data_IF_691734144250
#
_entry.id   IF_691734144250
#
_cell.length_a   1.000
_cell.length_b   1.000
_cell.length_c   1.000
_cell.angle_alpha   90.00
_cell.angle_beta   90.00
_cell.angle_gamma   90.00
#
_symmetry.space_group_name_H-M   'P 1'
#
loop_
_entity.id
_entity.type
_entity.pdbx_description
1 polymer ?
#
# COMPACT_ATOMS: atom_id res chain seq x y z
N UNK A 1 70.61 -8.40 -7.77
CA UNK A 1 69.44 -8.36 -6.78
C UNK A 1 68.49 -7.03 -6.78
N UNK A 2 68.98 -6.24 -6.29
CA UNK A 2 67.98 -4.61 -6.55
C UNK A 2 67.27 -4.52 -7.33
N UNK A 3 66.72 -4.84 -7.87
CA UNK A 3 65.04 -4.83 -8.96
C UNK A 3 64.58 -5.72 -8.34
N UNK A 4 65.17 -7.00 -8.30
CA UNK A 4 64.18 -8.26 -8.46
C UNK A 4 62.65 -7.98 -7.11
N UNK A 5 63.37 -7.24 -5.89
CA UNK A 5 62.14 -7.05 -4.52
C UNK A 5 61.41 -5.69 -4.85
N UNK A 6 62.03 -4.54 -6.03
CA UNK A 6 60.91 -3.58 -6.17
C UNK A 6 59.98 -3.96 -7.01
N UNK A 7 60.58 -5.17 -7.94
CA UNK A 7 59.64 -5.50 -8.82
C UNK A 7 58.05 -6.60 -8.15
N UNK A 8 58.84 -7.22 -6.86
CA UNK A 8 57.89 -7.90 -5.95
C UNK A 8 56.95 -7.06 -5.27
N UNK A 9 57.64 -6.17 -4.79
CA UNK A 9 56.49 -4.92 -3.59
C UNK A 9 55.78 -4.08 -4.47
N UNK A 10 55.83 -4.06 -5.90
CA UNK A 10 55.10 -3.24 -6.94
C UNK A 10 53.55 -3.72 -7.26
N UNK A 11 54.32 -5.72 -7.56
CA UNK A 11 52.97 -5.99 -7.39
C UNK A 11 52.32 -6.44 -6.39
N UNK A 12 53.20 -6.83 -5.79
CA UNK A 12 52.05 -7.20 -4.10
C UNK A 12 51.22 -5.75 -3.90
N UNK A 13 51.85 -4.90 -3.97
CA UNK A 13 50.57 -3.48 -3.64
C UNK A 13 49.70 -3.19 -4.73
N UNK A 14 50.27 -3.59 -6.15
CA UNK A 14 49.26 -3.90 -6.81
C UNK A 14 48.12 -4.46 -7.11
N UNK A 15 48.15 -5.84 -6.62
CA UNK A 15 46.91 -6.84 -5.91
C UNK A 15 46.43 -6.70 -4.83
N UNK A 16 46.97 -5.70 -4.11
CA UNK A 16 46.13 -5.13 -2.24
C UNK A 16 45.16 -3.95 -2.72
N UNK A 17 45.39 -3.28 -3.42
CA UNK A 17 44.94 -2.01 -4.38
C UNK A 17 43.40 -2.95 -4.89
N UNK A 18 43.77 -3.77 -6.07
CA UNK A 18 42.45 -4.54 -6.83
C UNK A 18 41.81 -5.40 -5.71
N UNK A 19 42.55 -5.58 -4.71
CA UNK A 19 41.36 -6.72 -4.05
C UNK A 19 40.66 -5.88 -3.08
N UNK A 20 40.61 -4.65 -3.15
CA UNK A 20 40.02 -2.96 -2.20
C UNK A 20 39.07 -2.44 -3.27
N UNK A 21 39.45 -2.94 -4.39
CA UNK A 21 38.37 -2.36 -5.43
C UNK A 21 37.71 -3.50 -5.53
N UNK A 22 37.65 -4.75 -5.29
CA UNK A 22 36.68 -5.28 -5.89
C UNK A 22 36.03 -5.83 -4.59
N UNK A 23 36.68 -5.67 -3.53
CA UNK A 23 35.85 -5.24 -2.02
C UNK A 23 34.19 -4.13 -1.96
N UNK A 24 35.27 -3.77 -2.95
CA UNK A 24 33.88 -2.09 -2.69
C UNK A 24 33.44 -2.60 -3.98
N UNK A 25 33.44 -3.17 -4.83
CA UNK A 25 32.34 -3.74 -5.95
C UNK A 25 31.20 -4.53 -5.74
N UNK A 26 31.80 -5.41 -4.76
CA UNK A 26 31.34 -6.65 -4.08
C UNK A 26 30.54 -6.62 -2.86
N UNK A 27 30.29 -5.24 -2.11
CA UNK A 27 29.36 -4.89 -0.61
C UNK A 27 28.12 -4.15 -1.29
N UNK A 28 27.79 -3.44 -2.59
CA UNK A 28 26.47 -3.75 -2.88
C UNK A 28 25.72 -4.89 -3.45
N UNK A 29 26.55 -5.92 -3.61
CA UNK A 29 25.97 -7.08 -4.27
C UNK A 29 25.58 -7.81 -3.14
N UNK A 30 25.41 -7.35 -1.89
CA UNK A 30 24.79 -7.95 -0.23
C UNK A 30 24.15 -6.84 0.21
N UNK A 31 23.03 -5.93 -0.76
CA UNK A 31 21.80 -5.71 -0.73
C UNK A 31 21.09 -6.12 -1.64
N UNK A 32 20.70 -7.67 -0.70
CA UNK A 32 19.44 -8.60 -1.47
C UNK A 32 18.55 -7.72 -0.36
N UNK A 33 17.90 -6.32 -1.58
CA UNK A 33 16.53 -6.27 -0.99
C UNK A 33 15.52 -7.80 -0.20
N UNK A 34 15.85 -7.54 1.22
CA UNK A 34 15.26 -8.73 1.98
C UNK A 34 13.92 -7.87 1.89
N UNK A 35 12.69 -8.55 0.62
CA UNK A 35 11.42 -8.48 0.73
C UNK A 35 11.26 -9.02 1.60
N UNK A 36 10.84 -8.75 3.09
CA UNK A 36 10.17 -9.63 3.84
C UNK A 36 8.68 -9.99 3.58
N UNK A 37 8.62 -11.07 3.05
CA UNK A 37 7.16 -11.09 2.91
C UNK A 37 6.59 -11.85 4.40
N UNK A 38 5.90 -10.62 4.93
CA UNK A 38 4.90 -11.46 6.00
C UNK A 38 4.08 -11.74 5.57
N UNK A 39 3.58 -12.99 5.88
CA UNK A 39 2.43 -14.20 5.46
C UNK A 39 1.79 -13.84 6.55
N UNK A 40 0.66 -12.68 6.56
CA UNK A 40 -0.09 -12.56 7.73
C UNK A 40 -1.07 -14.13 7.43
N UNK A 41 -1.18 -15.18 8.19
CA UNK A 41 -1.69 -16.47 8.34
C UNK A 41 -3.17 -16.73 8.59
N UNK A 42 -4.07 -15.39 8.53
CA UNK A 42 -5.12 -15.48 8.60
C UNK A 42 -5.89 -15.04 7.65
N UNK A 43 -5.79 -14.10 6.79
CA UNK A 43 -6.35 -13.56 5.45
C UNK A 43 -5.75 -14.03 4.00
N UNK A 44 -4.43 -14.89 4.28
CA UNK A 44 -3.91 -15.51 2.34
C UNK A 44 -4.32 -14.56 1.33
N UNK A 45 -4.32 -13.18 1.44
CA UNK A 45 -4.19 -11.95 0.78
C UNK A 45 -2.26 -11.53 1.14
N UNK A 46 -1.97 -12.18 -0.29
CA UNK A 46 -0.35 -11.90 -0.51
C UNK A 46 -0.82 -10.07 -0.56
N UNK A 47 -0.42 -9.19 0.36
CA UNK A 47 -0.70 -7.69 0.15
C UNK A 47 1.48 -7.27 -0.09
N UNK A 48 1.66 -7.14 -1.35
CA UNK A 48 2.92 -6.66 -1.72
C UNK A 48 3.03 -5.87 -1.04
N UNK A 49 4.15 -5.86 -0.04
CA UNK A 49 4.81 -4.77 0.67
C UNK A 49 5.36 -4.30 -0.34
N UNK A 50 5.24 -3.72 -1.45
CA UNK A 50 6.11 -2.74 -2.22
C UNK A 50 6.65 -1.86 -0.89
N UNK A 51 7.93 -1.82 -1.16
CA UNK A 51 8.87 -0.95 -0.07
C UNK A 51 8.42 0.32 -0.53
N UNK A 52 7.84 0.97 -0.11
CA UNK A 52 7.85 2.47 0.12
C UNK A 52 9.26 2.61 0.36
N UNK A 53 9.86 2.95 -0.09
CA UNK A 53 11.01 4.16 -0.44
C UNK A 53 10.69 4.36 0.67
N UNK A 54 11.22 4.63 1.76
CA UNK A 54 11.38 5.13 2.96
C UNK A 54 11.85 6.52 2.48
N UNK A 55 11.60 7.14 1.63
CA UNK A 55 11.77 8.91 1.09
C UNK A 55 9.91 8.88 1.65
N UNK A 56 10.25 9.48 2.97
CA UNK A 56 8.84 10.65 3.86
C UNK A 56 7.81 10.48 2.80
N UNK A 57 6.71 9.13 2.41
CA UNK A 57 5.38 9.92 2.55
C UNK A 57 5.66 11.25 4.36
N UNK A 58 4.90 12.59 3.66
CA UNK A 58 4.74 13.12 4.19
C UNK A 58 3.71 12.89 4.95
N UNK A 59 3.75 13.40 6.45
CA UNK A 59 2.22 12.97 7.38
C UNK A 59 1.18 13.57 6.97
N UNK A 60 1.29 14.41 5.65
CA UNK A 60 -0.01 14.96 5.20
C UNK A 60 -0.14 13.68 4.03
N UNK A 61 0.23 13.13 3.85
CA UNK A 61 -0.06 12.08 2.57
C UNK A 61 -0.82 11.11 3.07
N UNK A 62 0.14 10.34 4.13
CA UNK A 62 -0.37 8.93 4.92
C UNK A 62 -1.94 10.00 5.67
N UNK A 63 -2.00 10.59 6.20
CA UNK A 63 -3.32 11.15 6.57
C UNK A 63 -4.18 11.39 5.12
N UNK A 64 -3.75 11.71 4.26
CA UNK A 64 -4.70 12.16 2.81
C UNK A 64 -5.09 10.92 2.47
N UNK A 65 -4.31 9.79 2.29
CA UNK A 65 -4.69 8.63 2.23
C UNK A 65 -5.82 7.55 3.04
N UNK A 66 -5.31 7.93 4.04
CA UNK A 66 -6.15 7.32 4.91
C UNK A 66 -7.35 8.01 5.31
N UNK A 67 -8.10 9.42 4.55
CA UNK A 67 -9.12 9.86 4.10
C UNK A 67 -9.81 9.54 3.56
N UNK A 68 -9.09 8.97 2.33
CA UNK A 68 -9.84 8.99 0.90
C UNK A 68 -10.16 7.74 1.11
N UNK A 69 -9.31 6.67 1.79
CA UNK A 69 -9.56 5.05 1.77
C UNK A 69 -11.04 4.88 2.66
N UNK A 70 -11.11 5.76 3.42
CA UNK A 70 -12.21 5.83 4.76
C UNK A 70 -13.41 6.00 3.84
N UNK A 71 -13.42 7.48 2.95
CA UNK A 71 -14.58 8.12 2.20
C UNK A 71 -14.91 6.93 0.99
N UNK A 72 -13.73 6.43 0.45
CA UNK A 72 -14.65 5.29 -0.79
C UNK A 72 -15.15 3.90 -0.32
N UNK A 73 -14.48 3.38 1.34
CA UNK A 73 -15.02 2.33 1.83
C UNK A 73 -16.80 2.97 2.11
N UNK A 74 -16.82 3.92 3.05
CA UNK A 74 -18.25 4.28 3.10
C UNK A 74 -19.05 4.51 2.29
N UNK A 75 -18.50 5.03 1.03
CA UNK A 75 -19.88 5.45 0.12
C UNK A 75 -19.98 4.34 -0.64
N UNK A 76 -18.77 3.75 -1.31
CA UNK A 76 -19.18 2.15 -2.51
C UNK A 76 -19.27 1.02 -1.32
N UNK A 77 -19.08 0.93 -0.30
CA UNK A 77 -19.27 -0.02 0.93
C UNK A 77 -21.29 -0.51 1.09
N UNK A 78 -21.72 -1.09 1.51
CA UNK A 78 -22.64 -1.19 1.96
C UNK A 78 -23.46 -1.93 3.42
N UNK A 79 -23.86 -1.41 4.73
CA UNK A 79 -23.48 -2.05 5.51
C UNK A 79 -24.97 -1.43 6.22
N UNK A 80 -25.87 -2.46 6.32
CA UNK A 80 -27.62 -1.87 6.80
C UNK A 80 -27.53 -1.12 8.15
N UNK A 81 -26.44 -1.79 9.23
CA UNK A 81 -26.81 -1.16 10.53
C UNK A 81 -25.99 0.17 10.38
N UNK A 82 -25.01 0.47 9.90
CA UNK A 82 -23.82 1.96 9.99
C UNK A 82 -24.64 2.67 8.70
N UNK A 83 -25.62 2.38 7.93
CA UNK A 83 -26.15 3.20 6.67
C UNK A 83 -26.24 4.52 6.92
N UNK A 84 -26.81 5.18 7.67
CA UNK A 84 -27.03 6.49 8.55
C UNK A 84 -26.06 6.63 8.72
N UNK A 85 -24.87 6.20 9.10
CA UNK A 85 -23.41 7.03 9.74
C UNK A 85 -22.79 7.39 8.52
N UNK A 86 -22.31 6.34 7.65
CA UNK A 86 -21.73 5.91 6.58
C UNK A 86 -22.11 7.22 5.74
N UNK A 87 -23.85 7.32 5.14
CA UNK A 87 -24.71 8.36 5.04
C UNK A 87 -24.06 9.85 4.95
N UNK A 88 -24.22 10.12 6.46
CA UNK A 88 -23.50 11.39 6.75
C UNK A 88 -22.47 11.51 7.09
N UNK A 89 -21.60 10.85 7.09
CA UNK A 89 -20.03 11.04 6.54
C UNK A 89 -19.82 11.13 5.16
N UNK A 90 -20.74 10.53 4.45
CA UNK A 90 -20.27 10.94 3.06
C UNK A 90 -20.61 12.26 2.61
N UNK A 91 -21.80 12.49 3.30
CA UNK A 91 -22.07 13.95 2.76
C UNK A 91 -21.02 15.06 3.10
N UNK A 92 -20.60 14.73 4.79
CA UNK A 92 -20.07 15.66 5.34
C UNK A 92 -18.51 16.00 4.78
N UNK A 93 -18.09 14.97 3.76
CA UNK A 93 -16.60 14.97 3.62
C UNK A 93 -16.84 14.80 2.34
N UNK A 94 -17.61 15.05 1.69
CA UNK A 94 -18.21 15.72 -0.10
C UNK A 94 -18.13 17.25 0.13
N UNK A 95 -17.89 17.84 -1.10
CA UNK A 95 -18.10 18.64 -1.98
C UNK A 95 -19.93 18.80 -2.35
N UNK A 96 -20.48 19.74 -2.02
CA UNK A 96 -22.17 20.07 -2.40
C UNK A 96 -22.53 19.42 -3.72
N UNK A 97 -21.57 19.34 -4.60
CA UNK A 97 -21.96 18.67 -5.77
C UNK A 97 -22.40 17.39 -5.74
N UNK A 98 -21.14 16.62 -5.05
CA UNK A 98 -20.88 15.22 -5.11
C UNK A 98 -21.88 14.96 -4.09
N UNK A 99 -22.20 15.64 -2.92
CA UNK A 99 -23.05 15.19 -1.77
C UNK A 99 -24.69 15.47 -2.54
N UNK A 100 -25.15 16.21 -3.84
CA UNK A 100 -26.18 16.14 -4.04
C UNK A 100 -26.02 15.14 -5.23
N UNK A 101 -25.76 14.78 -5.90
CA UNK A 101 -25.27 13.61 -6.87
C UNK A 101 -25.28 12.03 -5.93
N UNK A 102 -24.64 11.79 -4.92
CA UNK A 102 -24.75 10.90 -4.05
C UNK A 102 -26.00 10.77 -3.36
N UNK A 103 -26.61 11.98 -3.33
CA UNK A 103 -28.00 11.65 -2.60
C UNK A 103 -29.05 11.60 -3.45
N UNK A 104 -28.84 11.55 -4.66
CA UNK A 104 -29.93 11.15 -5.59
C UNK A 104 -29.43 9.69 -5.95
N UNK A 105 -28.66 9.17 -5.85
CA UNK A 105 -28.09 7.99 -5.90
C UNK A 105 -28.74 7.07 -4.84
N UNK A 106 -28.70 7.35 -3.41
CA UNK A 106 -29.57 6.46 -2.46
C UNK A 106 -30.69 6.67 -2.19
N UNK A 107 -31.30 8.13 -2.77
CA UNK A 107 -33.04 8.06 -2.93
C UNK A 107 -33.85 7.56 -3.67
N UNK A 108 -32.91 7.29 -4.80
CA UNK A 108 -33.31 6.49 -6.67
C UNK A 108 -33.76 5.17 -6.00
N UNK A 109 -34.99 5.02 -6.84
CA UNK A 109 -35.56 3.25 -7.38
C UNK A 109 -34.26 2.24 -7.60
N UNK A 110 -33.16 2.32 -7.76
CA UNK A 110 -32.14 2.06 -7.58
C UNK A 110 -30.82 1.76 -6.71
N UNK A 111 -31.32 2.87 -5.38
CA UNK A 111 -30.62 2.41 -4.38
C UNK A 111 -29.85 1.40 -4.04
N UNK A 112 -28.51 1.33 -3.36
CA UNK A 112 -28.16 0.04 -2.34
C UNK A 112 -29.32 -0.37 -1.53
N UNK A 113 -29.65 0.39 -0.72
CA UNK A 113 -30.87 0.33 0.27
C UNK A 113 -32.22 -0.85 0.07
N UNK A 114 -32.50 -0.10 -1.39
CA UNK A 114 -34.09 -1.32 -1.60
C UNK A 114 -33.30 -2.07 -2.14
N UNK A 115 -32.00 -2.27 -2.76
CA UNK A 115 -31.93 -3.15 -3.61
C UNK A 115 -31.69 -4.87 -2.60
N UNK A 116 -30.76 -4.18 -2.00
CA UNK A 116 -30.00 -5.53 -0.40
C UNK A 116 -31.12 -5.41 0.39
N UNK A 117 -32.03 -4.63 0.99
CA UNK A 117 -32.96 -5.14 1.88
C UNK A 117 -34.37 -5.99 1.05
N UNK A 118 -34.83 -6.05 0.07
CA UNK A 118 -35.06 -6.49 -0.98
C UNK A 118 -34.84 -8.07 -0.81
N UNK A 119 -33.57 -8.15 -1.52
CA UNK A 119 -32.85 -9.42 -1.52
C UNK A 119 -32.38 -10.54 -0.12
N UNK A 120 -32.24 -9.66 0.83
CA UNK A 120 -32.17 -9.60 2.77
C UNK A 120 -34.03 -10.50 2.40
N UNK A 121 -35.63 -9.51 2.60
CA UNK A 121 -36.20 -10.12 2.67
C UNK A 121 -36.70 -11.30 1.94
N UNK A 122 -36.44 -11.34 0.95
CA UNK A 122 -36.43 -12.41 -0.24
C UNK A 122 -36.15 -13.94 0.31
N UNK A 123 -34.79 -13.81 0.59
CA UNK A 123 -33.81 -15.00 1.41
C UNK A 123 -34.44 -15.57 2.65
N UNK A 124 -35.23 -14.76 3.24
CA UNK A 124 -35.99 -15.24 4.49
C UNK A 124 -37.41 -15.84 4.00
N UNK A 125 -37.82 -15.10 2.73
CA UNK A 125 -39.40 -16.03 2.87
C UNK A 125 -39.14 -16.90 1.75
N UNK A 126 -38.15 -17.20 1.29
CA UNK A 126 -37.88 -18.50 0.64
C UNK A 126 -37.02 -19.98 1.42
N UNK A 127 -37.44 -19.92 2.61
CA UNK A 127 -36.80 -20.75 3.42
C UNK A 127 -38.00 -21.46 4.15
#
# INVERSE_FOLDING_TARGET
>A
MNRIYKFGGIAGMAVGVLSLLALNGALPLKSTVVEAYLINGVTGVAERLTSVKKENLSENEALAKYFITQYVKRREGYNYFSLQHDYDYVLLYSAENVATDYNALINGNQSPKVIYNKAEKNRICSG
#
